data_IF_264259667779
#
_entry.id   IF_264259667779
#
_cell.length_a   1.000
_cell.length_b   1.000
_cell.length_c   1.000
_cell.angle_alpha   90.00
_cell.angle_beta   90.00
_cell.angle_gamma   90.00
#
_symmetry.space_group_name_H-M   'P 1'
#
loop_
_entity.id
_entity.type
_entity.pdbx_description
1 polymer ?
#
# COMPACT_ATOMS: atom_id res chain seq x y z
N UNK A 1 -16.20 -16.45 17.48
CA UNK A 1 -16.36 -15.35 16.88
C UNK A 1 -16.35 -14.15 18.27
N UNK A 2 -15.57 -13.07 18.54
CA UNK A 2 -15.74 -12.00 19.83
C UNK A 2 -16.69 -10.98 19.60
N UNK A 3 -17.58 -10.88 20.05
CA UNK A 3 -18.46 -9.60 20.37
C UNK A 3 -18.07 -8.34 20.46
N UNK A 4 -17.57 -7.53 20.02
CA UNK A 4 -17.24 -6.05 20.12
C UNK A 4 -18.16 -4.95 20.29
N UNK A 5 -18.16 -3.97 21.46
CA UNK A 5 -18.85 -2.86 21.64
C UNK A 5 -18.20 -2.09 21.42
N UNK A 6 -17.93 -1.01 20.60
CA UNK A 6 -17.28 0.22 20.16
C UNK A 6 -18.13 1.47 20.04
N UNK A 7 -17.62 2.97 20.07
CA UNK A 7 -18.39 4.14 20.07
C UNK A 7 -17.99 4.38 18.62
N UNK A 8 -18.76 4.87 18.07
CA UNK A 8 -18.73 5.53 16.99
C UNK A 8 -19.49 7.06 16.48
N UNK A 9 -18.53 7.88 16.09
CA UNK A 9 -19.70 9.33 16.13
C UNK A 9 -20.43 9.12 15.03
N UNK A 10 -21.88 9.95 15.07
CA UNK A 10 -22.74 9.58 14.27
C UNK A 10 -22.34 9.86 13.08
N UNK A 11 -21.91 10.76 12.72
CA UNK A 11 -21.31 10.90 10.80
C UNK A 11 -21.17 9.90 10.55
N UNK A 12 -19.99 9.02 11.02
CA UNK A 12 -19.33 8.08 10.68
C UNK A 12 -20.51 6.56 10.46
N UNK A 13 -21.12 6.64 11.41
CA UNK A 13 -22.62 5.34 11.62
C UNK A 13 -23.31 5.95 10.22
N UNK A 14 -23.64 7.00 10.15
CA UNK A 14 -24.29 7.73 9.48
C UNK A 14 -24.02 7.37 7.71
N UNK A 15 -22.58 7.57 7.51
CA UNK A 15 -21.79 6.93 6.31
C UNK A 15 -22.07 5.52 6.05
N UNK A 16 -21.52 4.89 7.32
CA UNK A 16 -21.44 3.20 6.75
C UNK A 16 -22.86 3.21 6.30
N UNK A 17 -23.97 3.72 6.96
CA UNK A 17 -25.27 3.05 6.71
C UNK A 17 -25.32 3.22 5.32
N UNK A 18 -25.27 4.15 5.03
CA UNK A 18 -25.45 4.77 3.18
C UNK A 18 -24.68 3.79 2.47
N UNK A 19 -23.38 3.52 2.94
CA UNK A 19 -22.39 2.44 2.21
C UNK A 19 -23.24 0.91 2.15
N UNK A 20 -23.77 0.64 3.47
CA UNK A 20 -24.02 -0.78 3.36
C UNK A 20 -25.45 -0.70 2.37
N UNK A 21 -26.28 0.15 2.69
CA UNK A 21 -27.23 0.15 1.73
C UNK A 21 -26.74 0.27 0.26
N UNK A 22 -25.89 1.10 -0.42
CA UNK A 22 -25.22 1.03 -1.92
C UNK A 22 -25.19 -0.41 -1.74
N UNK A 23 -24.21 -1.34 -1.46
CA UNK A 23 -23.65 -2.44 -1.51
C UNK A 23 -24.40 -3.19 -1.11
N UNK A 24 -25.71 -3.49 -0.49
CA UNK A 24 -26.53 -4.39 -0.34
C UNK A 24 -25.83 -5.44 0.80
N UNK A 25 -25.20 -4.90 1.40
CA UNK A 25 -24.30 -5.02 3.05
C UNK A 25 -25.01 -5.26 4.18
N UNK A 26 -24.50 -5.73 5.08
CA UNK A 26 -25.06 -5.11 6.35
C UNK A 26 -23.83 -4.52 7.09
N UNK A 27 -24.23 -3.53 8.01
CA UNK A 27 -23.49 -2.76 8.67
C UNK A 27 -22.23 -3.06 9.22
N UNK A 28 -22.37 -4.26 9.70
CA UNK A 28 -20.94 -4.74 10.21
C UNK A 28 -20.00 -5.66 8.89
N UNK A 29 -20.77 -6.24 7.83
CA UNK A 29 -19.56 -6.22 6.97
C UNK A 29 -19.20 -5.27 6.14
N UNK A 30 -19.71 -4.24 6.39
CA UNK A 30 -18.68 -2.80 5.41
C UNK A 30 -17.93 -2.95 6.96
N UNK A 31 -18.21 -2.92 8.24
CA UNK A 31 -16.86 -1.86 9.31
C UNK A 31 -15.75 -3.10 8.95
N UNK A 32 -15.96 -4.39 8.62
CA UNK A 32 -14.48 -5.14 8.46
C UNK A 32 -13.89 -5.17 7.16
N UNK A 33 -14.68 -4.65 5.99
CA UNK A 33 -14.12 -4.63 4.70
C UNK A 33 -13.47 -3.47 5.08
N UNK A 34 -13.50 -2.34 6.08
CA UNK A 34 -12.92 -1.38 5.70
C UNK A 34 -12.00 -1.03 7.08
N UNK A 35 -11.73 -1.93 7.85
CA UNK A 35 -10.91 -2.23 8.66
C UNK A 35 -9.79 -3.70 8.04
N UNK A 36 -9.88 -3.99 7.48
CA UNK A 36 -8.99 -4.98 6.38
C UNK A 36 -8.59 -3.93 5.76
N UNK A 37 -9.58 -3.18 4.82
CA UNK A 37 -8.51 -2.07 4.30
C UNK A 37 -7.46 -1.15 4.50
N UNK A 38 -8.51 -0.75 6.16
CA UNK A 38 -7.20 0.22 7.10
C UNK A 38 -6.07 -0.27 7.62
N UNK A 39 -6.02 -1.57 7.79
CA UNK A 39 -4.94 -2.35 8.37
C UNK A 39 -3.93 -2.69 7.26
N UNK A 40 -3.95 -2.98 6.24
CA UNK A 40 -3.12 -3.24 4.96
C UNK A 40 -2.71 -1.99 4.11
N UNK A 41 -3.35 -0.83 4.11
CA UNK A 41 -3.07 0.37 4.22
C UNK A 41 -2.05 0.85 4.99
N UNK A 42 -1.80 0.38 6.27
CA UNK A 42 -1.16 0.84 7.62
C UNK A 42 0.00 0.43 7.37
N UNK A 43 -0.20 -1.12 7.44
CA UNK A 43 0.92 -2.07 7.18
C UNK A 43 1.93 -1.48 5.86
N UNK A 44 1.42 -0.98 4.93
CA UNK A 44 2.08 -1.07 3.29
C UNK A 44 2.78 1.01 3.83
N UNK A 45 2.08 1.16 4.42
CA UNK A 45 3.19 2.94 4.72
C UNK A 45 3.84 2.54 5.78
N UNK A 46 3.77 1.33 6.77
CA UNK A 46 4.65 1.09 7.51
C UNK A 46 5.99 0.52 7.42
N UNK A 47 5.62 -0.33 6.60
CA UNK A 47 6.93 -1.08 5.53
C UNK A 47 7.73 0.01 4.94
N UNK A 48 8.74 0.57 5.15
CA UNK A 48 9.77 1.42 4.42
C UNK A 48 9.52 0.43 2.97
N UNK A 49 8.47 1.21 1.74
CA UNK A 49 8.45 0.85 0.70
C UNK A 49 9.80 0.91 -0.17
N UNK A 50 10.72 2.09 -0.05
CA UNK A 50 12.05 2.12 -0.77
C UNK A 50 12.44 0.93 -0.58
N UNK A 51 13.20 0.75 0.67
CA UNK A 51 14.52 -0.63 0.98
C UNK A 51 14.10 -1.85 0.50
N UNK A 52 12.78 -2.38 0.84
CA UNK A 52 12.38 -3.73 0.35
C UNK A 52 12.21 -3.73 -0.71
N UNK A 53 11.38 -2.90 -1.81
CA UNK A 53 11.53 -3.10 -2.90
C UNK A 53 12.55 -2.72 -4.16
N UNK A 54 13.61 -1.82 -3.60
CA UNK A 54 14.86 -2.13 -3.87
C UNK A 54 15.62 -3.06 -3.78
N UNK A 55 15.75 -3.86 -2.71
CA UNK A 55 16.20 -5.21 -2.33
C UNK A 55 15.68 -6.11 -3.21
N UNK A 56 14.10 -6.74 -3.57
CA UNK A 56 13.51 -7.20 -4.31
C UNK A 56 13.95 -6.80 -5.93
N UNK A 57 14.02 -5.84 -5.99
CA UNK A 57 14.83 -5.24 -7.28
C UNK A 57 16.39 -6.30 -7.96
N UNK A 58 17.54 -5.30 -6.79
CA UNK A 58 18.56 -5.94 -7.02
C UNK A 58 18.56 -7.68 -6.87
N UNK A 59 17.45 -8.12 -6.31
CA UNK A 59 17.91 -9.95 -6.60
C UNK A 59 17.31 -10.63 -7.93
N UNK A 60 15.81 -9.92 -8.59
CA UNK A 60 15.58 -9.98 -9.78
C UNK A 60 16.66 -9.30 -10.98
N UNK A 61 17.33 -8.18 -10.42
CA UNK A 61 18.66 -8.17 -11.63
C UNK A 61 19.61 -9.04 -11.67
N UNK A 62 20.19 -9.57 -10.16
CA UNK A 62 21.30 -10.83 -10.40
C UNK A 62 20.68 -11.86 -11.18
N UNK A 63 19.48 -11.80 -10.83
CA UNK A 63 19.04 -13.31 -11.85
C UNK A 63 18.72 -13.02 -12.65
N UNK A 64 17.93 -12.06 -13.73
CA UNK A 64 17.98 -11.70 -14.74
C UNK A 64 19.00 -11.48 -15.82
N UNK A 65 20.44 -11.45 -14.96
CA UNK A 65 21.69 -10.77 -15.42
C UNK A 65 21.43 -9.44 -15.94
N UNK A 66 20.87 -8.48 -15.21
CA UNK A 66 20.27 -6.87 -15.84
C UNK A 66 22.32 -6.39 -14.94
N UNK A 67 22.68 -6.08 -16.42
CA UNK A 67 23.79 -5.27 -16.27
C UNK A 67 23.60 -3.80 -16.79
N UNK A 68 23.97 -2.52 -15.80
CA UNK A 68 23.94 -1.20 -15.84
C UNK A 68 25.07 -1.10 -16.12
N UNK A 69 25.29 -0.04 -16.51
CA UNK A 69 26.90 1.17 -16.36
C UNK A 69 27.28 0.99 -15.10
N UNK A 70 28.48 0.44 -14.80
CA UNK A 70 29.48 0.01 -13.98
C UNK A 70 29.66 1.35 -12.72
N UNK A 71 29.41 2.25 -13.91
CA UNK A 71 30.06 3.82 -13.51
C UNK A 71 28.97 4.33 -12.87
N UNK A 72 27.62 4.09 -12.82
CA UNK A 72 26.56 4.64 -12.48
C UNK A 72 26.37 5.82 -11.11
N UNK A 73 27.27 5.08 -10.19
CA UNK A 73 27.71 5.74 -8.92
C UNK A 73 28.52 6.70 -9.38
N UNK A 74 29.07 7.31 -10.59
CA UNK A 74 30.22 8.47 -10.28
C UNK A 74 29.49 9.24 -11.52
N UNK A 75 28.76 8.73 -12.41
CA UNK A 75 28.08 9.19 -13.87
C UNK A 75 27.09 9.73 -13.78
N UNK A 76 25.97 9.53 -12.99
CA UNK A 76 24.51 9.54 -12.51
C UNK A 76 24.29 11.22 -13.19
N UNK A 77 24.80 12.37 -13.18
CA UNK A 77 24.47 13.32 -13.99
C UNK A 77 24.51 13.25 -15.76
N UNK A 78 25.67 12.23 -15.90
CA UNK A 78 25.70 12.16 -17.72
C UNK A 78 24.37 11.20 -18.00
N UNK A 79 24.22 10.17 -17.22
CA UNK A 79 22.79 9.74 -16.99
C UNK A 79 21.66 10.14 -17.52
N UNK A 80 21.44 10.93 -16.02
CA UNK A 80 19.81 11.48 -15.98
C UNK A 80 20.09 12.40 -17.25
N UNK A 81 20.44 13.75 -18.18
CA UNK A 81 20.43 14.36 -19.41
C UNK A 81 20.13 13.86 -20.35
N UNK A 82 21.23 12.92 -20.83
CA UNK A 82 20.35 11.67 -22.00
C UNK A 82 19.32 11.43 -22.53
N UNK A 83 18.14 11.40 -21.34
CA UNK A 83 17.03 10.67 -21.38
C UNK A 83 16.03 12.13 -21.19
N UNK A 84 16.16 12.68 -23.14
CA UNK A 84 15.13 13.96 -23.46
C UNK A 84 14.86 13.70 -24.61
#
# INVERSE_FOLDING_TARGET
MIQRKFYLPEELYQKMQLQAKIDGKTITDVLRDLVKIGLKVKERKQTGRGAKKLYELSQLAQKEKWSGPSDLSISHDKYFTLAK
#
